data_IF_622312026328
#
_entry.id   IF_622312026328
#
_cell.length_a   1.000
_cell.length_b   1.000
_cell.length_c   1.000
_cell.angle_alpha   90.00
_cell.angle_beta   90.00
_cell.angle_gamma   90.00
#
_symmetry.space_group_name_H-M   'P 1'
#
loop_
_entity.id
_entity.type
_entity.pdbx_description
1 polymer ?
#
# COMPACT_ATOMS: atom_id res chain seq x y z
N UNK A 1 30.37 4.84 -14.15
CA UNK A 1 29.27 5.00 -13.10
C UNK A 1 28.49 3.50 -13.59
N UNK A 2 28.41 2.21 -12.44
CA UNK A 2 27.66 1.47 -12.79
C UNK A 2 26.16 2.02 -12.23
N UNK A 3 24.66 1.74 -13.57
CA UNK A 3 23.57 1.82 -13.31
C UNK A 3 23.19 1.33 -12.20
N UNK A 4 22.64 1.54 -10.97
CA UNK A 4 22.23 1.05 -9.96
C UNK A 4 21.11 0.38 -10.06
N UNK A 5 21.20 -1.18 -9.17
CA UNK A 5 20.59 -1.80 -9.87
C UNK A 5 18.72 -1.70 -9.29
N UNK A 6 17.10 -2.08 -10.00
CA UNK A 6 16.25 -1.49 -9.78
C UNK A 6 15.68 -2.20 -8.43
N UNK A 7 15.90 -2.75 -7.92
CA UNK A 7 15.94 -3.45 -6.57
C UNK A 7 16.67 -2.64 -5.59
N UNK A 8 17.80 -2.32 -6.01
CA UNK A 8 18.96 -1.47 -4.97
C UNK A 8 17.77 -0.31 -4.69
N UNK A 9 17.83 0.54 -5.64
CA UNK A 9 16.73 2.15 -6.13
C UNK A 9 15.07 1.46 -5.13
N UNK A 10 14.49 0.71 -5.35
CA UNK A 10 13.56 -0.05 -4.16
C UNK A 10 13.72 0.11 -2.53
N UNK A 11 15.20 -0.93 -2.36
CA UNK A 11 15.63 -1.11 -0.64
C UNK A 11 16.14 0.30 -0.33
N UNK A 12 16.57 1.17 -0.80
CA UNK A 12 16.67 2.07 -0.40
C UNK A 12 15.66 2.94 -0.18
N UNK A 13 14.48 2.59 -0.56
CA UNK A 13 13.08 3.45 0.33
C UNK A 13 12.97 2.52 1.29
N UNK A 14 12.46 0.80 0.94
CA UNK A 14 11.99 0.28 2.02
C UNK A 14 12.50 0.30 3.12
N UNK A 15 13.51 0.30 3.52
CA UNK A 15 14.68 0.45 4.54
C UNK A 15 14.28 1.39 5.69
N UNK A 16 14.37 2.82 5.41
CA UNK A 16 13.97 3.34 6.08
C UNK A 16 12.23 3.51 6.32
N UNK A 17 11.50 3.13 5.32
CA UNK A 17 10.02 2.93 5.89
C UNK A 17 9.99 2.07 6.58
N UNK A 18 10.36 0.54 6.33
CA UNK A 18 10.34 -0.45 7.35
C UNK A 18 10.79 0.34 9.08
N UNK A 19 11.96 0.97 9.20
CA UNK A 19 12.28 1.01 10.34
C UNK A 19 11.24 2.24 11.32
N UNK A 20 10.30 3.09 10.15
CA UNK A 20 9.22 3.43 10.71
C UNK A 20 8.29 2.99 11.58
N UNK A 21 7.80 1.68 10.60
CA UNK A 21 6.50 1.30 10.97
C UNK A 21 7.19 0.19 12.27
N UNK A 22 8.27 0.05 12.10
CA UNK A 22 8.79 -1.05 13.54
C UNK A 22 8.47 0.16 14.63
N UNK A 23 9.47 1.41 14.44
CA UNK A 23 9.27 1.96 15.53
C UNK A 23 7.79 2.40 16.29
N UNK A 24 7.01 2.54 15.35
CA UNK A 24 5.48 3.57 15.60
C UNK A 24 4.90 1.99 16.29
N UNK A 25 4.73 0.82 15.69
CA UNK A 25 4.51 -0.19 16.21
C UNK A 25 4.79 -0.18 17.84
N UNK A 26 6.38 -0.42 17.93
CA UNK A 26 6.90 -0.38 19.29
C UNK A 26 6.18 0.77 20.12
N UNK A 27 5.95 1.70 19.64
CA UNK A 27 5.23 3.10 20.59
C UNK A 27 3.91 2.54 20.96
N UNK A 28 2.85 2.18 20.01
CA UNK A 28 1.52 1.69 20.04
C UNK A 28 1.81 0.89 21.24
N UNK A 29 2.49 -0.01 20.54
CA UNK A 29 2.54 -1.44 21.95
C UNK A 29 2.94 -1.05 23.06
N UNK A 30 3.97 0.09 23.52
CA UNK A 30 4.08 0.44 24.50
C UNK A 30 3.17 1.48 25.18
N UNK A 31 1.97 1.80 24.94
CA UNK A 31 0.79 2.34 25.33
C UNK A 31 -0.01 1.68 26.39
N UNK A 32 0.24 1.54 27.35
CA UNK A 32 -0.22 0.63 28.61
C UNK A 32 -1.98 0.76 28.45
N UNK A 33 -2.57 1.99 27.77
CA UNK A 33 -4.25 1.95 27.68
C UNK A 33 -4.80 1.95 26.64
N UNK A 34 -4.14 1.64 25.57
CA UNK A 34 -4.24 2.03 24.38
C UNK A 34 -5.92 2.09 23.57
N UNK A 35 -6.65 2.65 23.45
CA UNK A 35 -7.93 2.89 22.28
C UNK A 35 -8.07 1.81 21.66
N UNK A 36 -8.99 0.93 21.49
CA UNK A 36 -9.12 -0.25 20.76
C UNK A 36 -8.87 -0.03 19.05
N UNK A 37 -8.83 1.29 18.53
CA UNK A 37 -8.47 1.94 17.57
C UNK A 37 -6.92 2.23 17.15
N UNK A 38 -6.08 2.58 18.29
CA UNK A 38 -4.66 2.16 18.17
C UNK A 38 -4.24 1.05 18.54
N UNK A 39 -5.29 0.29 19.00
CA UNK A 39 -4.35 -1.16 19.14
C UNK A 39 -4.73 -2.02 18.28
N UNK A 40 -5.59 -2.06 17.01
CA UNK A 40 -5.86 -2.47 16.15
C UNK A 40 -4.45 -1.85 14.75
N UNK A 41 -3.96 -0.88 15.26
CA UNK A 41 -2.76 -0.16 14.46
C UNK A 41 -1.46 -1.19 14.41
N UNK A 42 -1.58 -2.11 15.58
CA UNK A 42 -0.19 -2.68 16.04
C UNK A 42 -0.13 -4.00 15.33
N UNK A 43 -1.81 -4.13 14.49
CA UNK A 43 -1.56 -5.82 13.51
C UNK A 43 -1.46 -4.83 12.02
N UNK A 44 -2.02 -3.64 11.85
CA UNK A 44 -1.79 -2.99 10.16
C UNK A 44 0.22 -3.19 10.38
N UNK A 45 0.47 -2.21 11.31
CA UNK A 45 1.92 -2.27 11.18
C UNK A 45 2.67 -3.48 11.37
N UNK A 46 2.63 -4.34 11.95
CA UNK A 46 3.44 -5.74 11.96
C UNK A 46 2.61 -6.52 9.82
N UNK A 47 1.59 -6.00 9.67
CA UNK A 47 1.25 -6.52 8.42
C UNK A 47 1.86 -5.60 7.64
N UNK A 48 2.38 -4.33 7.72
CA UNK A 48 3.49 -3.32 7.23
C UNK A 48 4.39 -3.61 7.29
N UNK A 49 5.31 -4.20 7.51
CA UNK A 49 6.22 -4.56 8.19
C UNK A 49 6.81 -6.24 7.11
N UNK A 50 6.07 -6.89 7.28
CA UNK A 50 6.36 -8.18 6.63
C UNK A 50 6.04 -7.76 5.39
N UNK A 51 5.13 -6.91 4.96
CA UNK A 51 5.26 -6.51 2.86
C UNK A 51 6.18 -5.71 2.53
N UNK A 52 6.95 -4.86 3.25
CA UNK A 52 7.87 -4.09 3.34
C UNK A 52 9.24 -4.59 3.32
N UNK A 53 9.60 -5.95 4.28
CA UNK A 53 10.50 -7.21 4.62
C UNK A 53 10.29 -7.68 3.03
N UNK A 54 9.47 -8.54 2.84
CA UNK A 54 9.02 -9.02 1.74
C UNK A 54 9.33 -8.49 0.12
N UNK A 55 8.93 -7.28 0.16
CA UNK A 55 9.46 -6.23 -0.99
C UNK A 55 10.92 -6.09 -1.38
N UNK A 56 11.45 -6.41 -0.39
CA UNK A 56 13.38 -5.75 -0.31
C UNK A 56 14.05 -7.58 -0.47
N UNK A 57 13.19 -8.22 -0.46
CA UNK A 57 13.59 -9.65 -1.22
C UNK A 57 13.18 -9.53 -2.88
N UNK A 58 12.45 -9.11 -3.37
CA UNK A 58 11.84 -8.77 -4.77
C UNK A 58 13.32 -8.62 -5.36
N UNK A 59 13.94 -9.56 -6.59
CA UNK A 59 14.55 -9.55 -7.24
C UNK A 59 14.43 -8.73 -8.56
N UNK A 60 15.95 -8.10 -9.12
CA UNK A 60 15.79 -7.01 -10.71
C UNK A 60 14.95 -7.61 -11.65
N UNK A 61 14.78 -8.99 -11.78
CA UNK A 61 14.07 -9.73 -12.46
C UNK A 61 12.62 -9.20 -12.43
N UNK A 62 12.06 -9.54 -11.35
CA UNK A 62 10.96 -9.89 -10.93
C UNK A 62 10.34 -8.19 -10.85
N UNK A 63 11.42 -7.03 -10.43
CA UNK A 63 10.77 -5.75 -10.84
C UNK A 63 10.81 -5.55 -12.13
N UNK A 64 11.69 -5.89 -13.11
CA UNK A 64 11.38 -5.90 -14.47
C UNK A 64 10.46 -6.14 -15.18
N UNK A 65 9.60 -7.30 -14.62
CA UNK A 65 8.39 -8.18 -14.84
C UNK A 65 7.14 -7.23 -14.71
N UNK A 66 7.57 -6.36 -13.17
CA UNK A 66 6.30 -5.97 -13.03
C UNK A 66 6.41 -4.45 -13.79
N UNK A 67 7.81 -4.08 -14.54
CA UNK A 67 7.43 -2.63 -15.34
C UNK A 67 8.14 -2.05 -14.20
N UNK A 68 8.15 -0.31 -15.48
CA UNK A 68 8.49 1.11 -14.77
C UNK A 68 8.13 1.50 -13.67
N UNK A 69 6.08 1.68 -14.25
CA UNK A 69 5.46 2.44 -13.87
C UNK A 69 4.94 1.74 -12.21
N UNK A 70 5.20 0.43 -12.23
CA UNK A 70 4.68 -0.61 -10.83
C UNK A 70 6.15 -0.04 -9.40
N UNK A 71 7.63 -0.11 -10.68
CA UNK A 71 8.72 -0.10 -9.70
C UNK A 71 8.41 1.57 -9.15
N UNK A 72 8.36 2.96 -9.69
CA UNK A 72 8.67 3.82 -9.83
C UNK A 72 7.26 4.25 -8.99
N UNK A 73 6.04 3.70 -8.78
CA UNK A 73 4.68 3.94 -8.13
C UNK A 73 5.18 3.06 -6.83
N UNK A 74 5.35 1.85 -6.37
CA UNK A 74 6.25 1.24 -4.98
C UNK A 74 6.99 2.20 -4.65
N UNK A 75 8.11 3.06 -4.98
CA UNK A 75 8.98 3.71 -4.15
C UNK A 75 8.00 4.87 -3.74
N UNK A 76 7.50 5.58 -4.45
CA UNK A 76 6.14 6.65 -4.33
C UNK A 76 5.66 6.39 -3.04
N UNK A 77 4.69 4.66 -2.92
CA UNK A 77 3.51 4.46 -2.03
C UNK A 77 4.47 4.26 -0.70
N UNK A 78 5.88 3.43 -0.69
CA UNK A 78 7.00 3.52 0.87
C UNK A 78 7.07 4.57 1.20
N UNK A 79 7.87 5.42 0.22
CA UNK A 79 8.08 7.04 0.79
C UNK A 79 6.62 7.42 1.83
N UNK A 80 5.46 7.58 0.70
CA UNK A 80 4.32 7.87 1.75
C UNK A 80 4.06 7.15 2.96
N UNK A 81 4.28 5.73 2.70
CA UNK A 81 3.93 5.40 4.16
C UNK A 81 4.99 5.66 5.00
N UNK A 82 6.26 5.75 4.62
CA UNK A 82 7.36 6.20 5.76
C UNK A 82 6.88 7.79 6.46
N UNK A 83 6.30 8.63 5.61
CA UNK A 83 6.05 10.36 5.85
C UNK A 83 4.44 9.94 6.53
N UNK A 84 3.78 9.22 6.60
CA UNK A 84 2.78 9.17 7.22
C UNK A 84 3.08 7.97 8.80
N UNK A 85 3.86 7.22 8.31
CA UNK A 85 4.19 7.01 9.87
C UNK A 85 4.89 7.79 11.10
N UNK A 86 5.91 8.30 10.17
CA UNK A 86 6.59 9.34 11.18
C UNK A 86 5.90 10.48 11.55
N UNK A 87 4.96 10.74 11.04
CA UNK A 87 3.62 11.79 11.49
C UNK A 87 2.91 10.95 12.16
N UNK A 88 2.74 10.35 12.35
CA UNK A 88 1.96 9.56 13.54
C UNK A 88 2.83 9.19 14.91
N UNK A 89 3.81 8.79 14.75
CA UNK A 89 4.99 8.78 15.52
C UNK A 89 5.33 9.94 16.80
N UNK A 90 5.44 11.34 15.68
CA UNK A 90 5.70 12.93 16.26
C UNK A 90 4.17 12.63 17.18
N UNK A 91 3.13 12.67 16.63
CA UNK A 91 1.69 12.78 17.06
C UNK A 91 1.46 11.92 18.22
N UNK A 92 1.87 10.81 18.34
CA UNK A 92 2.19 9.64 19.70
C UNK A 92 3.17 10.27 20.87
N UNK A 93 4.13 10.78 20.32
CA UNK A 93 5.02 11.35 21.15
C UNK A 93 4.52 12.43 21.63
N UNK A 94 4.00 13.17 21.05
CA UNK A 94 3.50 14.58 21.93
C UNK A 94 1.77 14.03 22.83
N UNK A 95 1.44 13.45 22.59
CA UNK A 95 0.23 12.87 23.14
C UNK A 95 0.63 12.21 24.43
N UNK A 96 1.32 11.34 24.61
CA UNK A 96 2.19 10.61 25.76
C UNK A 96 3.04 11.12 26.55
N UNK A 97 3.15 10.66 27.82
CA UNK A 97 4.10 11.43 28.58
C UNK A 97 4.81 10.21 29.20
N UNK A 98 6.42 10.10 29.28
CA UNK A 98 6.41 8.96 29.86
C UNK A 98 6.59 8.99 31.65
N UNK A 99 5.74 7.56 31.70
CA UNK A 99 5.70 7.38 32.80
C UNK A 99 7.03 7.09 33.79
N UNK A 100 6.94 6.33 35.36
CA UNK A 100 7.97 6.23 36.16
C UNK A 100 8.86 4.77 36.05
N UNK A 101 8.23 3.93 34.43
CA UNK A 101 8.69 2.82 34.16
C UNK A 101 9.60 2.94 32.94
N UNK A 102 9.52 4.32 32.43
CA UNK A 102 9.63 4.04 30.56
C UNK A 102 8.46 3.56 29.55
N UNK A 103 7.10 3.56 30.08
CA UNK A 103 6.13 2.92 29.37
C UNK A 103 5.25 4.44 29.13
N UNK A 104 4.71 4.76 28.15
CA UNK A 104 3.80 5.75 27.85
C UNK A 104 2.67 5.54 27.83
N UNK A 105 1.99 6.89 29.06
CA UNK A 105 0.86 6.60 29.19
C UNK A 105 -0.07 8.08 28.76
N UNK A 106 -0.96 7.94 28.31
CA UNK A 106 -1.96 8.70 27.23
C UNK A 106 -2.23 10.13 28.78
N UNK A 107 -1.86 10.86 27.61
CA UNK A 107 -2.22 12.66 28.72
C UNK A 107 -3.41 12.83 28.27
N UNK A 108 -3.86 12.96 29.41
CA UNK A 108 -5.24 13.11 29.70
C UNK A 108 -6.38 12.41 29.66
N UNK A 109 -6.92 10.69 29.89
CA UNK A 109 -8.19 9.75 28.93
C UNK A 109 -9.37 10.59 28.57
N UNK A 110 -9.47 11.68 29.44
CA UNK A 110 -11.00 12.41 28.89
C UNK A 110 -10.57 13.51 27.89
N UNK A 111 -8.87 13.94 27.65
CA UNK A 111 -8.97 14.62 26.54
C UNK A 111 -8.73 13.95 25.04
N UNK A 112 -9.35 13.16 24.55
CA UNK A 112 -9.29 12.84 23.14
C UNK A 112 -10.75 14.30 22.66
N UNK A 113 -9.85 15.28 22.28
CA UNK A 113 -10.70 16.31 21.18
C UNK A 113 -10.91 15.14 20.15
N UNK A 114 -11.97 15.76 19.59
CA UNK A 114 -12.12 15.57 18.27
C UNK A 114 -11.42 15.37 17.15
N UNK A 115 -10.66 16.25 17.58
CA UNK A 115 -9.29 17.05 16.45
C UNK A 115 -8.21 15.45 16.85
N UNK A 116 -8.06 15.01 17.89
CA UNK A 116 -7.15 13.87 18.21
C UNK A 116 -7.79 12.33 17.23
N UNK A 117 -9.28 12.52 17.88
CA UNK A 117 -9.92 11.00 16.97
C UNK A 117 -9.97 10.56 15.41
N UNK A 118 -9.83 12.79 14.88
CA UNK A 118 -10.28 12.41 13.22
C UNK A 118 -8.25 12.40 13.14
N UNK A 119 -7.33 12.62 13.96
CA UNK A 119 -6.12 12.18 13.46
C UNK A 119 -5.91 10.75 13.37
N UNK A 120 -6.36 10.39 14.57
CA UNK A 120 -5.93 9.15 14.25
C UNK A 120 -6.43 8.11 12.84
N UNK A 121 -7.85 8.39 12.82
CA UNK A 121 -8.56 7.59 11.70
C UNK A 121 -8.09 7.90 10.96
N UNK A 122 -7.53 9.69 10.13
CA UNK A 122 -6.83 9.81 8.99
C UNK A 122 -5.61 8.83 9.00
N UNK A 123 -5.26 8.59 9.89
CA UNK A 123 -3.57 8.01 9.85
C UNK A 123 -4.03 6.49 9.88
N UNK A 124 -5.02 6.11 10.82
CA UNK A 124 -5.44 4.33 10.33
C UNK A 124 -5.51 4.32 8.63
N UNK A 125 -6.49 5.30 8.13
CA UNK A 125 -6.93 5.23 6.96
C UNK A 125 -5.67 4.84 6.12
N UNK A 126 -4.98 5.70 6.34
CA UNK A 126 -3.15 5.83 5.66
C UNK A 126 -2.40 4.55 5.26
N UNK A 127 -2.68 4.16 7.07
CA UNK A 127 -1.55 2.75 7.10
C UNK A 127 -2.27 2.06 6.61
N UNK A 128 -3.41 1.17 6.32
CA UNK A 128 -4.61 0.76 6.43
C UNK A 128 -4.32 0.67 4.24
N UNK A 129 -4.17 1.61 4.03
CA UNK A 129 -3.84 1.77 2.38
C UNK A 129 -2.44 1.28 2.27
N UNK A 130 -1.86 2.21 2.96
CA UNK A 130 -0.13 1.79 2.32
C UNK A 130 -0.04 0.04 2.64
N UNK A 131 -0.96 -0.62 3.91
CA UNK A 131 -1.10 -2.17 4.09
C UNK A 131 -1.54 -2.87 2.56
N UNK A 132 -2.43 -2.75 2.32
CA UNK A 132 -3.11 -3.29 1.11
C UNK A 132 -2.33 -2.85 -0.63
N UNK A 133 -1.77 -1.96 -0.48
CA UNK A 133 -0.64 -1.49 -1.66
C UNK A 133 -0.16 -2.11 -1.87
N UNK A 134 1.00 -2.18 -0.65
CA UNK A 134 2.24 -3.10 -0.57
C UNK A 134 1.88 -4.50 -0.56
N UNK A 135 0.90 -4.99 0.21
CA UNK A 135 0.87 -6.28 0.32
C UNK A 135 0.47 -7.00 -1.18
N UNK A 136 -0.66 -5.56 -1.99
CA UNK A 136 -1.02 -6.08 -3.64
C UNK A 136 0.72 -6.26 -4.64
N UNK A 137 1.98 -5.65 -4.10
CA UNK A 137 2.88 -5.67 -4.99
C UNK A 137 3.68 -6.85 -4.78
N UNK A 138 4.13 -7.37 -3.66
CA UNK A 138 4.78 -8.54 -3.10
C UNK A 138 3.72 -9.62 -3.47
N UNK A 139 2.40 -9.83 -3.44
CA UNK A 139 1.15 -10.82 -3.67
C UNK A 139 1.58 -10.96 -5.57
N UNK A 140 1.98 -9.91 -6.09
CA UNK A 140 1.86 -10.00 -7.85
C UNK A 140 3.11 -10.30 -8.04
N UNK A 141 4.88 -9.53 -7.12
CA UNK A 141 5.79 -10.27 -7.42
C UNK A 141 6.28 -11.59 -7.31
N UNK A 142 5.37 -12.13 -6.24
CA UNK A 142 5.27 -13.60 -6.35
C UNK A 142 4.87 -14.41 -6.95
N UNK A 143 3.65 -13.98 -7.63
CA UNK A 143 2.86 -14.70 -8.44
C UNK A 143 3.72 -14.23 -10.05
N UNK A 144 4.56 -13.25 -10.05
CA UNK A 144 5.43 -13.27 -11.79
C UNK A 144 6.63 -13.94 -11.59
N UNK A 145 7.01 -14.73 -10.33
CA UNK A 145 7.95 -15.80 -9.84
C UNK A 145 7.33 -17.07 -9.97
N UNK A 146 6.38 -17.51 -9.74
CA UNK A 146 5.49 -18.63 -9.69
C UNK A 146 4.90 -18.64 -11.49
N UNK A 147 4.81 -17.79 -12.25
CA UNK A 147 4.74 -18.02 -13.68
C UNK A 147 6.06 -18.69 -13.94
N UNK A 148 7.38 -18.37 -13.97
CA UNK A 148 8.37 -18.26 -14.39
C UNK A 148 8.69 -19.74 -14.14
N UNK A 149 8.21 -20.53 -13.29
CA UNK A 149 8.61 -21.63 -12.30
C UNK A 149 7.75 -22.85 -13.05
N UNK A 150 6.31 -21.98 -13.27
CA UNK A 150 5.79 -23.33 -14.06
C UNK A 150 5.35 -23.36 -15.46
N UNK A 151 4.49 -24.33 -15.89
CA UNK A 151 4.09 -23.98 -17.50
C UNK A 151 2.67 -24.06 -16.90
N UNK A 152 2.82 -23.29 -18.12
CA UNK A 152 0.88 -22.27 -18.69
C UNK A 152 0.06 -23.29 -18.19
N UNK A 153 -0.57 -23.84 -17.74
CA UNK A 153 -1.91 -24.55 -17.08
C UNK A 153 -3.21 -23.85 -16.35
N UNK A 154 -3.97 -24.46 -16.11
CA UNK A 154 -5.76 -23.85 -15.70
C UNK A 154 -5.05 -23.54 -14.56
N UNK A 155 -4.46 -23.86 -13.29
CA UNK A 155 -4.35 -23.20 -11.82
C UNK A 155 -3.45 -21.84 -12.27
N UNK A 156 -2.70 -21.71 -13.34
CA UNK A 156 -2.34 -20.66 -13.82
C UNK A 156 -3.59 -19.54 -13.67
N UNK A 157 -4.29 -19.65 -14.57
CA UNK A 157 -5.54 -18.65 -15.21
C UNK A 157 -6.52 -18.62 -14.21
N UNK A 158 -6.38 -19.44 -13.37
CA UNK A 158 -7.06 -19.49 -11.65
C UNK A 158 -6.21 -18.60 -10.50
N UNK A 159 -5.56 -18.27 -10.39
CA UNK A 159 -4.67 -17.74 -9.80
C UNK A 159 -4.40 -16.55 -10.76
N UNK A 160 -4.07 -15.78 -11.73
CA UNK A 160 -4.75 -14.62 -12.64
C UNK A 160 -6.18 -14.36 -12.23
N UNK A 161 -6.74 -14.84 -12.47
CA UNK A 161 -8.59 -14.59 -12.04
C UNK A 161 -8.14 -13.85 -10.69
N UNK A 162 -7.63 -15.04 -9.61
CA UNK A 162 -7.81 -14.16 -8.17
C UNK A 162 -7.01 -13.39 -7.65
N UNK A 163 -5.65 -13.47 -8.11
CA UNK A 163 -5.11 -11.63 -8.50
C UNK A 163 -5.66 -10.49 -9.05
N UNK A 164 -6.45 -10.84 -9.96
CA UNK A 164 -7.58 -9.38 -10.38
C UNK A 164 -8.73 -9.13 -9.70
N UNK A 165 -9.26 -9.24 -9.22
CA UNK A 165 -10.32 -10.30 -8.22
C UNK A 165 -9.69 -9.18 -6.59
N UNK A 166 -8.78 -9.75 -6.17
CA UNK A 166 -8.15 -9.02 -5.36
C UNK A 166 -7.82 -7.17 -5.49
N UNK A 167 -6.81 -7.00 -6.46
CA UNK A 167 -6.70 -5.80 -6.56
C UNK A 167 -7.73 -4.68 -7.34
N UNK A 168 -9.01 -5.28 -7.87
CA UNK A 168 -10.31 -5.05 -8.00
C UNK A 168 -10.45 -4.36 -6.58
N UNK A 169 -11.02 -5.07 -5.68
CA UNK A 169 -11.23 -5.24 -4.18
C UNK A 169 -10.42 -4.19 -4.06
N UNK A 170 -9.22 -3.80 -4.19
CA UNK A 170 -8.38 -2.84 -3.25
C UNK A 170 -8.41 -1.42 -4.15
N UNK A 171 -8.94 -1.47 -5.66
CA UNK A 171 -9.10 -0.37 -6.12
C UNK A 171 -10.08 0.33 -5.90
N UNK A 172 -11.48 -0.22 -5.68
CA UNK A 172 -13.00 -0.06 -5.19
C UNK A 172 -12.82 0.25 -4.27
N UNK A 173 -11.77 0.08 -2.97
CA UNK A 173 -11.53 0.47 -1.42
C UNK A 173 -10.94 2.07 -1.59
N UNK A 174 -10.16 1.99 -2.16
CA UNK A 174 -8.73 3.42 -2.17
C UNK A 174 -10.38 4.47 -3.02
N UNK A 175 -10.66 3.65 -3.73
CA UNK A 175 -11.70 5.25 -4.32
C UNK A 175 -13.10 5.71 -3.74
N UNK A 176 -13.35 4.55 -2.56
CA UNK A 176 -14.31 5.00 -1.89
C UNK A 176 -13.69 5.61 -0.60
N UNK A 177 -12.06 5.56 -0.06
CA UNK A 177 -12.19 6.47 0.61
C UNK A 177 -11.76 7.97 0.09
N UNK A 178 -11.05 7.85 -1.54
CA UNK A 178 -10.49 8.93 -1.99
C UNK A 178 -12.05 10.02 -2.01
N UNK A 179 -12.86 9.65 -2.22
CA UNK A 179 -14.45 9.81 -2.45
C UNK A 179 -14.58 11.04 -0.90
N UNK A 180 -14.48 10.27 0.04
CA UNK A 180 -14.41 10.65 1.41
C UNK A 180 -13.55 11.72 1.72
N UNK A 181 -12.27 11.48 1.33
CA UNK A 181 -11.52 12.73 1.99
C UNK A 181 -11.65 13.93 0.94
N UNK A 182 -12.18 13.65 -0.08
CA UNK A 182 -12.18 14.71 -1.01
C UNK A 182 -14.12 15.36 -0.68
N UNK A 183 -14.53 14.67 -0.09
CA UNK A 183 -15.91 15.31 1.07
C UNK A 183 -15.30 15.92 2.32
N UNK A 184 -14.80 15.50 2.53
CA UNK A 184 -13.61 16.22 3.81
C UNK A 184 -13.23 17.63 3.49
N UNK A 185 -12.42 17.44 2.04
CA UNK A 185 -11.83 18.52 1.80
C UNK A 185 -12.50 19.89 1.36
N UNK A 186 -13.84 19.62 0.97
CA UNK A 186 -14.99 20.43 0.18
C UNK A 186 -15.40 20.94 1.70
N UNK A 187 -15.92 20.43 2.63
CA UNK A 187 -16.15 20.82 4.05
C UNK A 187 -15.38 21.94 4.60
N UNK A 188 -14.02 21.22 4.90
CA UNK A 188 -13.13 22.29 5.37
C UNK A 188 -13.40 23.83 4.16
N UNK A 189 -12.85 23.58 3.21
CA UNK A 189 -13.28 24.49 2.23
C UNK A 189 -13.93 25.80 2.29
N UNK A 190 -15.45 24.85 2.95
CA UNK A 190 -16.57 25.70 3.21
C UNK A 190 -16.12 26.58 4.29
N UNK A 191 -16.12 25.93 5.54
CA UNK A 191 -15.73 26.62 7.07
C UNK A 191 -14.85 27.99 6.93
N UNK A 192 -13.83 27.48 5.47
CA UNK A 192 -12.72 29.14 5.17
C UNK A 192 -13.43 29.50 4.86
N UNK A 193 -14.24 29.62 4.03
CA UNK A 193 -14.67 31.13 3.22
C UNK A 193 -15.77 31.32 3.92
N UNK A 194 -16.42 30.75 6.01
CA UNK A 194 -17.11 31.55 6.52
C UNK A 194 -16.45 32.55 7.70
N UNK A 195 -15.21 31.93 7.89
CA UNK A 195 -13.90 32.60 8.43
C UNK A 195 -13.24 33.30 8.25
N UNK A 196 -13.23 34.70 8.82
CA UNK A 196 -12.16 35.70 8.61
C UNK A 196 -10.64 35.51 8.66
N UNK A 197 -10.55 34.77 9.57
CA UNK A 197 -8.79 34.53 9.86
C UNK A 197 -8.75 33.02 9.75
N UNK A 198 -8.14 32.41 8.99
CA UNK A 198 -7.54 30.80 9.08
C UNK A 198 -6.84 30.71 10.35
N UNK A 199 -7.15 29.74 11.56
CA UNK A 199 -6.50 29.58 12.37
C UNK A 199 -5.29 29.04 12.48
N UNK A 200 -4.64 28.62 12.99
CA UNK A 200 -3.13 27.55 12.46
C UNK A 200 -3.95 26.09 12.64
N UNK A 201 -4.66 26.09 13.54
CA UNK A 201 -5.48 24.53 13.26
C UNK A 201 -5.72 23.82 12.48
N UNK A 202 -6.61 24.65 11.62
CA UNK A 202 -7.28 24.75 10.07
C UNK A 202 -6.88 24.57 9.09
N UNK A 203 -5.81 25.62 9.08
CA UNK A 203 -4.28 25.33 8.11
C UNK A 203 -3.85 23.93 8.14
N UNK A 204 -3.07 23.23 9.44
CA UNK A 204 -2.24 21.87 9.95
C UNK A 204 -3.95 21.01 9.07
N UNK A 205 -5.30 21.18 9.78
CA UNK A 205 -6.25 19.75 8.96
C UNK A 205 -6.52 20.10 7.54
N UNK A 206 -6.06 21.20 6.86
CA UNK A 206 -6.38 21.16 5.15
C UNK A 206 -5.22 20.46 4.85
N UNK A 207 -4.15 21.16 5.22
CA UNK A 207 -2.98 20.35 4.66
C UNK A 207 -2.72 18.71 4.68
N UNK A 208 -3.17 18.30 6.56
CA UNK A 208 -3.15 16.77 6.20
C UNK A 208 -4.25 16.19 5.77
N UNK A 209 -5.38 16.84 5.36
CA UNK A 209 -6.57 16.30 4.29
C UNK A 209 -5.93 16.34 2.49
N UNK A 210 -5.25 17.09 2.43
CA UNK A 210 -4.38 16.99 0.64
C UNK A 210 -3.20 16.33 0.62
N UNK A 211 -2.36 15.90 1.74
CA UNK A 211 -1.75 15.27 1.85
C UNK A 211 -1.94 13.19 2.04
N UNK A 212 -3.33 13.34 2.54
CA UNK A 212 -4.32 12.15 2.77
C UNK A 212 -4.73 11.84 1.34
N UNK A 213 -5.02 12.80 0.74
CA UNK A 213 -5.70 12.74 -0.63
C UNK A 213 -4.68 12.34 -1.84
N UNK A 214 -3.37 12.95 -1.67
CA UNK A 214 -2.06 12.69 -2.76
C UNK A 214 -1.78 11.17 -2.37
N UNK A 215 -1.47 10.89 -1.13
CA UNK A 215 -0.90 9.12 -0.95
C UNK A 215 -2.41 8.13 -1.83
N UNK A 216 -3.77 8.80 -1.71
CA UNK A 216 -4.61 7.62 -2.26
C UNK A 216 -5.03 7.79 -3.36
N UNK A 217 -4.28 8.95 -4.01
CA UNK A 217 -4.07 9.11 -5.50
C UNK A 217 -2.98 8.15 -6.42
N UNK A 218 -1.75 8.36 -5.53
CA UNK A 218 -0.82 7.40 -5.72
C UNK A 218 -0.67 6.00 -5.58
N UNK A 219 -1.63 5.70 -4.50
CA UNK A 219 -1.85 3.81 -4.00
C UNK A 219 -3.17 3.65 -5.14
N UNK A 220 -4.02 4.63 -5.77
CA UNK A 220 -4.89 4.02 -6.93
C UNK A 220 -3.84 3.80 -8.30
N UNK A 221 -3.32 4.60 -8.41
CA UNK A 221 -2.45 4.74 -9.52
C UNK A 221 -1.28 3.13 -9.17
N UNK A 222 -0.99 3.00 -8.38
CA UNK A 222 -0.03 1.53 -8.16
C UNK A 222 -1.21 0.69 -8.70
N UNK A 223 -2.07 0.57 -7.99
CA UNK A 223 -2.84 -0.50 -8.11
C UNK A 223 -3.34 -0.72 -9.54
N UNK A 224 -3.78 0.37 -10.25
CA UNK A 224 -4.36 0.55 -11.82
C UNK A 224 -2.94 -0.42 -12.38
N UNK A 225 -1.90 -0.08 -12.25
CA UNK A 225 -0.07 -0.06 -13.02
C UNK A 225 -0.06 -1.51 -12.63
N UNK A 226 -0.73 -2.02 -11.20
CA UNK A 226 -0.72 -3.73 -11.57
C UNK A 226 -2.04 -4.27 -11.47
N UNK A 227 -2.59 -4.03 -11.91
CA UNK A 227 -3.82 -4.50 -12.66
C UNK A 227 -3.78 -4.79 -14.31
N UNK A 228 -3.21 -3.82 -15.10
CA UNK A 228 -2.77 -3.77 -16.32
C UNK A 228 -1.62 -4.63 -16.09
N UNK A 229 -0.39 -4.69 -15.69
CA UNK A 229 0.22 -6.05 -15.58
C UNK A 229 -0.19 -7.41 -15.84
N UNK A 230 -1.50 -7.76 -14.27
CA UNK A 230 -2.10 -8.88 -14.16
C UNK A 230 -2.98 -9.08 -15.50
N UNK A 231 -3.26 -8.33 -16.28
CA UNK A 231 -3.78 -8.29 -17.65
C UNK A 231 -3.34 -8.89 -19.04
N UNK A 232 -2.09 -7.97 -19.14
CA UNK A 232 -0.90 -8.44 -19.84
C UNK A 232 -0.95 -10.09 -19.44
N UNK A 233 0.05 -10.24 -18.51
CA UNK A 233 -0.31 -11.58 -17.99
C UNK A 233 -0.75 -12.71 -18.54
N UNK A 234 -1.89 -12.21 -17.92
CA UNK A 234 -3.56 -13.10 -18.87
C UNK A 234 -3.29 -13.26 -19.98
N UNK A 235 -2.85 -12.56 -20.99
CA UNK A 235 -3.15 -12.10 -22.23
C UNK A 235 -1.96 -12.99 -23.34
N UNK A 236 -1.14 -13.21 -21.97
CA UNK A 236 0.14 -14.23 -22.89
C UNK A 236 0.15 -15.44 -22.92
N UNK A 237 -0.67 -15.29 -21.34
CA UNK A 237 -1.14 -16.88 -21.36
C UNK A 237 -1.92 -17.71 -22.49
N UNK A 238 -2.33 -16.74 -22.56
CA UNK A 238 -3.88 -17.47 -23.89
C UNK A 238 -3.49 -17.30 -25.12
N UNK A 239 -2.23 -16.31 -25.21
CA UNK A 239 -1.81 -16.24 -26.71
C UNK A 239 -0.92 -17.95 -26.49
N UNK A 240 0.03 -17.93 -25.84
CA UNK A 240 0.61 -19.24 -25.81
C UNK A 240 -0.20 -20.94 -25.74
N UNK A 241 -1.26 -20.20 -25.32
CA UNK A 241 -2.15 -21.92 -25.58
C UNK A 241 -2.74 -21.46 -26.95
N UNK A 242 -3.40 -20.52 -27.30
CA UNK A 242 -3.36 -20.83 -28.69
C UNK A 242 -2.66 -21.44 -29.95
N UNK A 243 -1.47 -20.81 -29.63
CA UNK A 243 -0.39 -21.08 -30.70
C UNK A 243 0.19 -22.41 -30.25
N UNK A 244 -0.11 -23.50 -29.27
CA UNK A 244 0.50 -24.78 -28.91
C UNK A 244 -0.53 -25.55 -29.66
N UNK A 245 -2.23 -25.53 -29.38
CA UNK A 245 -2.80 -25.85 -30.30
C UNK A 245 -2.82 -26.02 -31.84
N UNK A 246 -2.55 -24.33 -32.12
CA UNK A 246 -2.40 -24.57 -33.91
C UNK A 246 -1.06 -25.31 -34.67
N UNK A 247 0.08 -25.39 -33.82
CA UNK A 247 1.30 -26.43 -34.06
C UNK A 247 0.67 -28.17 -33.53
N UNK A 248 -0.22 -28.28 -32.80
CA UNK A 248 -0.34 -29.59 -33.09
C UNK A 248 -1.68 -29.87 -33.85
N UNK A 249 -1.71 -29.22 -34.83
CA UNK A 249 -2.76 -29.98 -36.20
C UNK A 249 -2.11 -31.08 -36.30
N UNK A 250 -2.66 -32.20 -36.35
CA UNK A 250 -2.64 -33.59 -37.00
C UNK A 250 -2.44 -33.37 -38.36
N UNK A 251 -0.87 -33.51 -39.35
CA UNK A 251 -0.77 -33.57 -40.43
C UNK A 251 -1.67 -34.75 -40.86
N UNK A 252 -2.38 -35.03 -41.69
CA UNK A 252 -3.63 -36.30 -42.70
C UNK A 252 -2.79 -36.53 -43.08
N UNK A 253 -1.90 -37.97 -42.66
CA UNK A 253 -1.55 -39.33 -43.51
C UNK A 253 -2.12 -40.26 -42.95
N UNK A 254 -3.58 -40.77 -43.76
CA UNK A 254 -3.95 -41.24 -43.82
C UNK A 254 -4.68 -41.48 -45.35
N UNK A 255 -3.54 -42.32 -46.11
CA UNK A 255 -3.87 -42.50 -47.50
C UNK A 255 -3.37 -44.06 -47.56
N UNK A 256 -3.89 -44.93 -46.90
CA UNK A 256 -3.70 -46.47 -46.79
C UNK A 256 -4.94 -46.76 -47.49
N UNK A 257 -3.93 -47.74 -48.91
CA UNK A 257 -4.34 -48.41 -50.04
C UNK A 257 -5.25 -49.64 -50.09
#
# INVERSE_FOLDING_TARGET
MEPLSIAAGVVGVAVPALQCAQQLRKSVQAILDAPSEIASLGDELLTIEQAITSIQEVSDQQWQSLGEPVVLQSKTGMNLCRKSCSKFQAAIDHWTRHGEDGKLSWRDRTAIGLFRQDQIKSTSSQLQNCKSTLTSVVSIANFHNSLQQASANEEMMRMVSMKGTEIAKAVSTTERQLDEVNTRLKKLHFALLEEVEEGPDQISAKSQVETEKFALQQSLDLLKALNENVQSVAKDISKNQSQVVNTMSFGGHNRGV
#
